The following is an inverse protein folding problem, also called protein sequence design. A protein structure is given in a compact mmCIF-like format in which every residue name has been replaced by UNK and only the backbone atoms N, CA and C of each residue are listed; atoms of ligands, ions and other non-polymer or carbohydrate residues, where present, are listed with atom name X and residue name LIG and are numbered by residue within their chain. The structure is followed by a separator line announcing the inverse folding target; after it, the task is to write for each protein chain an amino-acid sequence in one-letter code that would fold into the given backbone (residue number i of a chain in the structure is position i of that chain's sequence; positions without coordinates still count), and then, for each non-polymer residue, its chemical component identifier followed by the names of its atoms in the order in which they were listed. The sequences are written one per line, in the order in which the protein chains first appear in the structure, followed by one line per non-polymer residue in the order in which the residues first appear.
data_IF_424322524622
#
_entry.id   IF_424322524622
#
_cell.length_a   1.000
_cell.length_b   1.000
_cell.length_c   1.000
_cell.angle_alpha   90.00
_cell.angle_beta   90.00
_cell.angle_gamma   90.00
#
_symmetry.space_group_name_H-M   'P 1'
#
loop_
_entity.id
_entity.type
_entity.pdbx_description
1 polymer ?
#
# COMPACT_ATOMS: atom_id res chain seq x y z
N UNK A 1 -9.02 4.74 13.72
CA UNK A 1 -9.18 4.96 15.21
C UNK A 1 -8.22 5.46 15.91
N UNK A 2 -7.89 6.68 16.92
CA UNK A 2 -7.17 7.00 17.54
C UNK A 2 -7.06 5.49 18.97
N UNK A 3 -8.36 5.31 19.23
CA UNK A 3 -8.23 4.47 19.98
C UNK A 3 -7.79 2.36 20.15
N UNK A 4 -8.20 2.09 18.84
CA UNK A 4 -7.25 1.17 17.81
C UNK A 4 -5.91 1.57 17.32
N UNK A 5 -5.06 2.21 17.09
CA UNK A 5 -4.22 2.86 16.93
C UNK A 5 -2.85 2.13 17.35
N UNK A 6 -2.66 1.00 18.94
CA UNK A 6 -2.14 0.04 18.70
C UNK A 6 -0.53 0.39 19.16
N UNK A 7 -0.48 1.53 19.41
CA UNK A 7 0.53 2.55 19.97
C UNK A 7 0.64 2.34 21.67
N UNK A 8 2.10 2.29 22.10
CA UNK A 8 2.24 2.12 23.69
C UNK A 8 1.14 3.78 24.27
N UNK A 9 0.88 4.19 23.43
CA UNK A 9 -0.14 5.49 24.39
C UNK A 9 -1.45 4.67 24.17
N UNK A 10 -1.77 4.17 23.50
CA UNK A 10 -3.07 3.28 23.84
C UNK A 10 -3.44 2.44 23.72
N UNK A 11 -2.69 1.07 23.97
CA UNK A 11 -2.62 0.05 24.23
C UNK A 11 -1.23 -0.72 25.31
N UNK A 12 -1.17 -1.54 25.72
CA UNK A 12 0.01 -2.49 26.44
C UNK A 12 0.29 -3.42 25.31
N UNK A 13 1.52 -3.68 24.77
CA UNK A 13 2.20 -4.34 23.56
C UNK A 13 1.56 -6.01 24.12
N UNK A 14 1.23 -6.49 22.68
CA UNK A 14 0.52 -7.78 22.86
C UNK A 14 2.12 -8.95 22.66
N UNK A 15 2.22 -9.31 24.26
CA UNK A 15 3.04 -10.25 24.87
C UNK A 15 3.68 -11.60 23.66
N UNK A 16 3.96 -12.14 23.45
CA UNK A 16 4.58 -13.38 22.76
C UNK A 16 3.26 -14.24 23.22
N UNK A 17 2.74 -14.87 22.33
CA UNK A 17 1.50 -16.26 22.58
C UNK A 17 0.14 -15.74 23.13
N UNK A 18 0.20 -13.93 23.21
CA UNK A 18 -0.95 -13.62 23.73
C UNK A 18 -2.05 -13.12 22.71
N UNK A 19 -3.02 -12.24 22.67
CA UNK A 19 -3.90 -11.75 22.11
C UNK A 19 -4.40 -10.76 22.06
N UNK A 20 -5.05 -10.01 21.19
CA UNK A 20 -5.90 -8.64 21.60
C UNK A 20 -6.85 -8.07 20.16
N UNK A 21 -7.79 -8.37 20.51
CA UNK A 21 -8.93 -7.67 19.86
C UNK A 21 -9.38 -6.42 20.12
N UNK A 22 -9.50 -6.37 18.58
CA UNK A 22 -9.72 -4.82 18.07
C UNK A 22 -10.91 -4.58 17.80
N UNK A 23 -11.83 -3.92 18.28
CA UNK A 23 -13.07 -3.02 18.41
C UNK A 23 -13.39 -1.86 17.46
N UNK A 24 -14.17 -1.71 16.09
CA UNK A 24 -13.94 -0.67 16.00
C UNK A 24 -14.88 -0.05 14.64
N UNK A 25 -15.79 0.70 14.94
CA UNK A 25 -16.78 1.51 13.59
C UNK A 25 -15.67 2.16 12.47
N UNK A 26 -15.84 1.28 11.55
CA UNK A 26 -15.52 2.11 10.36
C UNK A 26 -16.12 2.96 9.21
N UNK A 27 -16.42 4.20 9.66
CA UNK A 27 -17.26 5.08 8.96
C UNK A 27 -16.90 5.50 7.58
N UNK A 28 -15.56 5.47 7.55
CA UNK A 28 -15.40 6.36 5.95
C UNK A 28 -14.85 5.21 4.72
N UNK A 29 -15.71 4.85 3.88
CA UNK A 29 -14.83 4.64 2.61
C UNK A 29 -13.81 4.34 2.37
N UNK A 30 -12.87 3.45 1.74
CA UNK A 30 -11.42 3.68 1.31
C UNK A 30 -10.81 2.77 1.51
N UNK A 31 -9.33 3.00 1.00
CA UNK A 31 -8.23 2.18 1.26
C UNK A 31 -7.29 2.20 2.75
N UNK A 32 -7.10 1.48 3.25
CA UNK A 32 -6.94 1.89 4.53
C UNK A 32 -5.55 0.22 4.84
N UNK A 33 -4.74 0.53 5.79
CA UNK A 33 -3.67 -0.51 6.21
C UNK A 33 -3.48 -0.82 7.62
N UNK A 34 -3.27 -2.10 8.11
CA UNK A 34 -2.71 -2.11 8.97
C UNK A 34 -1.33 -2.99 9.56
N UNK A 35 -0.72 -2.14 10.59
CA UNK A 35 0.75 -2.78 10.75
C UNK A 35 1.44 -2.66 12.10
N UNK A 36 2.17 -3.10 12.66
CA UNK A 36 2.95 -3.25 13.73
C UNK A 36 3.34 -1.76 14.62
N UNK A 37 3.11 -1.42 15.55
CA UNK A 37 3.48 0.00 16.30
C UNK A 37 4.63 -0.99 17.63
N UNK A 38 5.16 -1.89 17.41
CA UNK A 38 6.58 -1.88 17.73
C UNK A 38 7.22 -2.51 17.27
N UNK A 39 8.16 -2.03 17.17
CA UNK A 39 9.54 -2.33 16.68
C UNK A 39 8.71 -2.61 14.87
N UNK A 40 8.49 -1.45 14.64
CA UNK A 40 7.65 -1.63 13.07
C UNK A 40 8.65 -1.52 11.95
N UNK A 41 9.36 -0.84 12.43
CA UNK A 41 10.37 -0.84 10.81
C UNK A 41 10.70 -2.43 10.54
N UNK A 42 10.83 -3.28 11.97
CA UNK A 42 11.67 -4.88 11.54
C UNK A 42 10.65 -5.39 11.36
N UNK A 43 9.52 -5.36 11.97
CA UNK A 43 7.79 -6.10 11.83
C UNK A 43 6.99 -5.44 10.45
N UNK A 44 7.45 -4.87 10.32
CA UNK A 44 6.97 -4.24 8.40
C UNK A 44 7.69 -4.93 7.65
N UNK A 45 9.18 -4.75 7.71
CA UNK A 45 9.77 -5.84 6.33
C UNK A 45 9.82 -7.07 6.57
N UNK A 46 9.31 -7.90 7.86
CA UNK A 46 8.95 -9.17 7.59
C UNK A 46 7.18 -9.41 7.15
N UNK A 47 6.69 -8.65 6.38
CA UNK A 47 5.63 -8.57 5.93
C UNK A 47 4.11 -8.65 7.11
N UNK A 48 4.30 -8.05 8.06
CA UNK A 48 3.51 -7.84 9.06
C UNK A 48 2.45 -6.80 9.07
N UNK A 49 1.69 -6.72 7.94
CA UNK A 49 0.85 -5.96 7.54
C UNK A 49 -0.17 -6.25 6.47
N UNK A 50 -1.08 -5.73 6.16
CA UNK A 50 -2.10 -5.72 5.25
C UNK A 50 -3.01 -4.72 4.64
N UNK A 51 -3.81 -4.79 3.67
CA UNK A 51 -4.66 -3.32 3.41
C UNK A 51 -5.97 -3.91 4.18
N UNK A 52 -6.62 -2.66 4.25
CA UNK A 52 -7.86 -2.76 4.89
C UNK A 52 -8.94 -1.96 4.15
N UNK A 53 -10.02 -2.70 3.13
CA UNK A 53 -10.95 -2.25 2.22
C UNK A 53 -11.77 -1.96 2.69
N UNK A 54 -12.83 -0.60 2.68
CA UNK A 54 -13.76 -0.34 3.49
C UNK A 54 -14.13 -0.14 2.46
N UNK A 55 -15.71 -1.16 2.16
CA UNK A 55 -16.93 -0.60 1.18
C UNK A 55 -17.82 0.27 1.57
N UNK A 56 -18.17 1.11 0.76
CA UNK A 56 -19.04 2.39 0.82
C UNK A 56 -19.14 3.01 -0.10
N UNK A 57 -20.50 4.11 -0.22
CA UNK A 57 -20.10 4.98 -1.41
C UNK A 57 -21.18 4.37 -2.76
N UNK A 58 -20.85 5.32 -3.91
CA UNK A 58 -21.13 4.70 -5.19
C UNK A 58 -19.67 3.92 -5.63
N UNK A 59 -19.84 2.94 -5.82
CA UNK A 59 -18.37 1.96 -6.77
C UNK A 59 -18.70 2.32 -7.82
N UNK A 60 -17.67 2.81 -8.61
CA UNK A 60 -17.24 2.84 -10.28
C UNK A 60 -17.56 1.74 -10.96
N UNK A 61 -18.66 1.68 -11.90
CA UNK A 61 -18.32 0.48 -13.11
C UNK A 61 -17.05 0.58 -13.59
N UNK A 62 -16.31 -0.67 -13.12
CA UNK A 62 -15.24 -1.19 -13.93
C UNK A 62 -15.47 -2.36 -13.83
N UNK A 63 -14.17 -3.03 -14.66
CA UNK A 63 -13.99 -4.36 -15.46
C UNK A 63 -13.65 -5.13 -14.06
N UNK A 64 -12.57 -4.62 -12.98
CA UNK A 64 -11.48 -4.86 -12.22
C UNK A 64 -11.43 -4.23 -11.40
N UNK A 65 -11.36 -4.26 -9.77
CA UNK A 65 -10.74 -3.73 -8.67
C UNK A 65 -10.09 -4.63 -8.17
N UNK A 66 -8.40 -3.86 -7.83
CA UNK A 66 -7.06 -4.27 -7.39
C UNK A 66 -6.91 -3.67 -6.69
N UNK A 67 -6.11 -4.65 -5.82
CA UNK A 67 -5.30 -3.70 -4.52
C UNK A 67 -3.80 -4.09 -4.74
N UNK A 68 -3.12 -2.85 -4.77
CA UNK A 68 -1.24 -3.49 -4.98
C UNK A 68 -0.88 -3.07 -3.83
N UNK A 69 -0.30 -3.81 -2.86
CA UNK A 69 0.73 -3.15 -1.80
C UNK A 69 2.03 -3.56 -2.25
N UNK A 70 2.22 -1.79 -2.75
CA UNK A 70 4.04 -1.91 -2.84
C UNK A 70 4.77 -1.76 -1.93
N UNK A 71 5.86 -2.58 -1.93
CA UNK A 71 6.92 -2.72 -0.74
C UNK A 71 7.94 -2.75 -1.32
N UNK A 72 9.07 -2.71 -0.34
CA UNK A 72 10.88 -2.65 -0.71
C UNK A 72 11.13 -3.95 0.37
N UNK A 73 12.02 -5.00 0.49
CA UNK A 73 12.78 -5.80 1.13
C UNK A 73 14.34 -5.39 1.21
N UNK A 74 15.07 -5.30 1.95
CA UNK A 74 16.80 -5.35 1.93
C UNK A 74 16.61 -6.84 2.03
N UNK A 75 17.30 -7.65 0.85
CA UNK A 75 17.83 -8.99 0.76
C UNK A 75 19.27 -9.13 1.12
N UNK A 76 19.75 -9.86 2.04
CA UNK A 76 21.94 -9.98 2.54
C UNK A 76 21.85 -11.32 1.31
N UNK A 77 23.28 -11.22 0.92
CA UNK A 77 23.85 -11.94 0.10
C UNK A 77 23.92 -13.24 0.71
N UNK A 78 23.50 -13.70 1.39
CA UNK A 78 22.89 -15.24 2.56
C UNK A 78 21.92 -15.94 1.72
N UNK A 79 20.66 -14.53 0.96
CA UNK A 79 19.23 -14.61 0.91
C UNK A 79 18.20 -14.49 1.59
N UNK A 80 18.88 -14.20 3.41
CA UNK A 80 17.82 -13.80 4.36
C UNK A 80 17.56 -12.39 4.29
N UNK A 81 16.47 -12.21 4.77
CA UNK A 81 15.90 -10.30 5.02
C UNK A 81 17.19 -10.26 6.40
N UNK A 82 17.50 -8.83 5.62
CA UNK A 82 18.22 -7.96 6.69
C UNK A 82 16.93 -6.82 7.74
N UNK A 83 17.66 -7.27 8.61
CA UNK A 83 16.69 -6.69 9.54
C UNK A 83 17.40 -5.30 10.40
N UNK A 84 18.75 -5.59 10.29
CA UNK A 84 19.61 -4.48 10.32
C UNK A 84 19.45 -3.23 9.98
N UNK A 85 19.53 -2.13 10.59
CA UNK A 85 19.32 -0.72 10.63
C UNK A 85 20.55 -0.18 10.54
N UNK A 86 21.00 0.66 9.68
CA UNK A 86 22.81 1.43 9.58
C UNK A 86 22.18 2.70 9.93
N UNK A 87 23.19 3.51 10.02
CA UNK A 87 23.32 4.87 9.90
C UNK A 87 22.68 5.84 8.62
N UNK A 88 22.53 5.22 7.83
CA UNK A 88 21.93 5.69 6.87
C UNK A 88 20.35 5.27 6.45
N UNK A 89 20.20 3.98 7.01
CA UNK A 89 18.51 3.58 7.08
C UNK A 89 18.03 4.77 8.04
N UNK A 90 18.50 5.49 9.24
CA UNK A 90 18.57 6.09 10.30
C UNK A 90 18.23 7.31 9.53
N UNK A 91 18.86 8.10 8.62
CA UNK A 91 18.38 9.38 8.58
C UNK A 91 17.57 9.78 6.94
N UNK A 92 17.71 8.33 6.70
CA UNK A 92 17.05 8.66 4.83
C UNK A 92 15.88 7.51 5.22
N UNK A 93 15.61 6.82 5.92
CA UNK A 93 14.83 5.76 5.66
C UNK A 93 14.85 4.62 5.26
N UNK A 94 14.67 3.25 5.52
CA UNK A 94 15.45 1.94 5.22
C UNK A 94 15.00 2.06 3.98
N UNK A 95 15.71 1.57 2.77
CA UNK A 95 14.91 1.37 1.21
C UNK A 95 15.87 -0.06 1.12
N UNK A 96 15.05 -0.70 1.09
CA UNK A 96 15.31 -2.41 -0.05
C UNK A 96 15.86 -2.72 -0.78
N UNK A 97 16.41 -3.92 -1.72
CA UNK A 97 17.11 -3.70 -2.74
C UNK A 97 16.49 -4.64 -3.63
N UNK A 98 14.93 -4.63 -3.28
CA UNK A 98 13.93 -5.76 -4.28
C UNK A 98 13.04 -5.24 -4.02
N UNK A 99 12.25 -4.62 -4.80
CA UNK A 99 11.00 -4.31 -4.82
C UNK A 99 10.14 -5.22 -5.29
N UNK A 100 8.62 -5.28 -4.35
CA UNK A 100 7.66 -6.07 -4.51
C UNK A 100 6.30 -5.24 -4.53
N UNK A 101 5.47 -6.45 -5.63
CA UNK A 101 4.18 -5.73 -5.78
C UNK A 101 3.16 -7.07 -5.02
N UNK A 102 2.51 -7.23 -4.14
CA UNK A 102 1.86 -7.61 -3.57
C UNK A 102 2.46 -9.05 -3.21
N UNK A 103 3.96 -9.23 -2.82
CA UNK A 103 4.93 -9.93 -2.14
C UNK A 103 5.58 -10.91 -3.42
N UNK A 104 5.13 -10.10 -4.47
CA UNK A 104 6.13 -10.57 -5.63
C UNK A 104 7.20 -9.20 -6.14
N UNK A 105 7.98 -10.32 -6.80
CA UNK A 105 8.83 -9.07 -7.75
C UNK A 105 8.45 -9.13 -9.59
N UNK A 106 8.09 -7.93 -10.07
CA UNK A 106 7.33 -7.95 -11.52
C UNK A 106 5.90 -8.78 -11.44
N UNK A 107 5.28 -8.60 -10.58
CA UNK A 107 4.27 -9.59 -11.17
C UNK A 107 3.69 -9.33 -12.41
N UNK A 108 2.93 -10.30 -13.56
CA UNK A 108 2.49 -9.73 -14.56
C UNK A 108 0.91 -9.72 -14.09
N UNK A 109 0.15 -8.72 -14.62
CA UNK A 109 -1.35 -7.98 -14.47
C UNK A 109 -2.06 -8.59 -15.97
N UNK A 110 -3.02 -9.38 -16.14
CA UNK A 110 -3.74 -9.68 -17.00
C UNK A 110 -4.87 -8.65 -16.75
N UNK A 111 -5.35 -8.01 -17.70
CA UNK A 111 -6.70 -7.02 -18.11
C UNK A 111 -7.10 -7.51 -19.60
N UNK A 112 -8.33 -7.05 -19.73
CA UNK A 112 -9.05 -7.03 -21.08
C UNK A 112 -8.69 -5.91 -21.91
N UNK A 113 -7.63 -5.81 -22.59
CA UNK A 113 -8.03 -4.57 -23.82
C UNK A 113 -9.01 -3.42 -24.07
N UNK A 114 -9.50 -2.30 -23.62
CA UNK A 114 -10.14 -1.43 -24.08
C UNK A 114 -10.90 -0.84 -22.47
N UNK A 115 -10.15 -2.27 -21.02
CA UNK A 115 -11.29 -2.04 -19.86
C UNK A 115 -11.00 -0.93 -19.32
N UNK A 116 -12.03 -0.25 -18.70
CA UNK A 116 -11.35 0.73 -16.91
C UNK A 116 -11.86 -0.54 -16.43
N UNK A 117 -10.07 -0.49 -15.74
CA UNK A 117 -10.28 -0.75 -14.19
C UNK A 117 -10.00 -0.14 -12.82
N UNK A 118 -10.33 -0.40 -12.05
CA UNK A 118 -9.73 0.51 -10.28
C UNK A 118 -8.76 -0.30 -9.73
N UNK A 119 -7.50 0.78 -9.56
CA UNK A 119 -6.56 0.15 -9.15
C UNK A 119 -6.46 0.95 -7.73
N UNK A 120 -6.00 0.22 -6.47
CA UNK A 120 -5.63 0.54 -5.38
C UNK A 120 -4.48 0.40 -4.79
N UNK A 121 -3.87 1.47 -4.46
CA UNK A 121 -1.96 2.00 -4.17
C UNK A 121 -2.27 1.93 -2.18
N UNK A 122 -1.66 1.12 -2.08
CA UNK A 122 -0.83 1.32 -0.47
C UNK A 122 0.74 0.78 -0.70
N UNK A 123 1.13 1.92 -0.18
CA UNK A 123 3.21 1.47 0.15
C UNK A 123 2.73 1.00 1.36
N UNK A 124 3.66 -0.03 1.66
CA UNK A 124 3.89 -0.42 2.98
C UNK A 124 5.60 -0.57 3.01
N UNK A 125 6.44 0.31 2.16
CA UNK A 125 7.70 0.23 2.48
C UNK A 125 8.13 1.26 3.84
N UNK A 126 9.30 1.13 4.36
CA UNK A 126 9.48 1.83 5.47
C UNK A 126 10.47 3.15 4.91
N UNK A 127 10.62 3.67 3.68
CA UNK A 127 11.78 4.79 3.18
C UNK A 127 11.11 4.89 1.98
N UNK A 128 10.75 3.77 1.17
CA UNK A 128 10.94 3.99 -0.34
C UNK A 128 9.69 5.04 -0.89
N UNK A 129 10.39 5.65 -1.70
CA UNK A 129 8.73 6.52 -2.42
C UNK A 129 8.94 5.86 -3.76
N UNK A 130 7.38 5.62 -4.06
CA UNK A 130 7.55 5.24 -5.51
C UNK A 130 6.98 5.92 -6.54
N UNK A 131 7.31 6.26 -7.84
CA UNK A 131 6.89 6.83 -8.72
C UNK A 131 6.25 5.83 -9.69
N UNK A 132 4.59 5.88 -9.98
CA UNK A 132 3.87 4.67 -10.94
C UNK A 132 4.10 5.69 -12.46
N UNK A 133 3.77 5.24 -13.55
CA UNK A 133 3.85 5.57 -14.39
C UNK A 133 2.82 4.49 -15.43
N UNK A 134 2.08 5.28 -16.58
CA UNK A 134 1.00 3.79 -17.08
C UNK A 134 1.44 4.27 -18.61
N UNK A 135 2.21 3.62 -19.17
CA UNK A 135 2.45 3.59 -20.44
C UNK A 135 1.67 4.03 -21.69
N UNK A 136 1.62 4.85 -21.96
CA UNK A 136 0.31 5.97 -23.50
C UNK A 136 -0.87 5.59 -22.37
N UNK A 137 -1.05 5.90 -20.93
CA UNK A 137 -2.54 5.83 -20.58
C UNK A 137 -1.93 7.26 -19.24
N UNK A 138 -3.35 7.59 -18.27
CA UNK A 138 -3.05 8.25 -16.95
C UNK A 138 -3.79 7.75 -15.89
N UNK A 139 -3.42 8.23 -14.80
CA UNK A 139 -4.50 7.99 -13.65
C UNK A 139 -5.36 8.87 -13.08
N UNK A 140 -6.70 8.69 -13.45
CA UNK A 140 -7.65 9.22 -13.09
C UNK A 140 -7.78 9.12 -11.33
N UNK A 141 -7.02 9.99 -10.38
CA UNK A 141 -7.18 9.99 -9.25
C UNK A 141 -8.57 9.83 -8.55
N UNK A 142 -8.81 9.29 -7.69
CA UNK A 142 -10.46 9.57 -7.48
C UNK A 142 -10.38 9.14 -5.81
N UNK A 143 -9.51 8.77 -4.74
CA UNK A 143 -9.10 8.60 -3.39
C UNK A 143 -8.59 8.80 -3.22
N UNK A 144 -7.41 8.75 -2.11
CA UNK A 144 -6.15 8.85 -1.11
C UNK A 144 -6.35 8.34 0.00
N UNK A 145 -6.17 8.81 0.86
CA UNK A 145 -5.33 8.27 2.38
C UNK A 145 -7.12 8.44 3.60
N UNK A 146 -7.52 9.73 3.26
CA UNK A 146 -8.56 9.95 3.86
C UNK A 146 -9.39 9.45 3.03
N UNK A 147 -10.01 8.55 1.95
CA UNK A 147 -11.31 8.14 1.55
C UNK A 147 -11.14 8.94 0.07
N UNK A 148 -12.28 9.19 -0.34
CA UNK A 148 -12.83 9.71 -1.39
C UNK A 148 -12.25 10.90 -1.66
N UNK A 149 -11.67 11.65 -2.86
CA UNK A 149 -11.59 12.97 -3.44
C UNK A 149 -12.78 14.01 -3.87
N UNK A 150 -12.86 15.25 -3.45
CA UNK A 150 -13.70 15.88 -3.55
C UNK A 150 -14.04 16.17 -5.13
N UNK A 151 -12.96 16.33 -5.94
CA UNK A 151 -12.57 16.54 -7.02
C UNK A 151 -11.96 15.51 -7.65
N UNK A 152 -11.77 14.54 -8.82
CA UNK A 152 -11.44 13.86 -9.26
C UNK A 152 -10.45 14.17 -10.57
N UNK A 153 -8.81 13.73 -10.29
CA UNK A 153 -8.06 14.41 -11.44
C UNK A 153 -7.34 13.46 -12.13
N UNK A 154 -6.71 13.81 -13.35
CA UNK A 154 -5.40 13.45 -13.80
C UNK A 154 -4.46 13.38 -13.65
N UNK A 155 -3.80 12.31 -14.11
CA UNK A 155 -2.22 12.57 -13.75
C UNK A 155 -1.62 11.50 -14.00
N UNK A 156 -0.16 11.67 -15.11
CA UNK A 156 0.23 10.61 -15.87
C UNK A 156 1.47 9.86 -14.96
N UNK A 157 1.86 10.17 -13.87
CA UNK A 157 2.70 10.13 -12.36
C UNK A 157 1.92 10.16 -11.50
N UNK A 158 2.01 8.90 -10.40
CA UNK A 158 1.99 9.16 -9.08
C UNK A 158 3.26 8.79 -8.11
N UNK A 159 3.74 10.17 -7.29
CA UNK A 159 4.85 9.48 -6.59
C UNK A 159 4.08 9.32 -5.00
N UNK A 160 4.15 8.01 -4.94
CA UNK A 160 3.71 7.31 -3.34
C UNK A 160 4.73 7.27 -2.22
N UNK A 161 4.39 8.22 -1.02
CA UNK A 161 5.53 8.12 0.08
C UNK A 161 4.97 6.48 0.85
N UNK A 162 6.03 6.00 2.01
CA UNK A 162 5.61 5.45 2.63
C UNK A 162 4.21 6.10 3.52
N UNK A 163 3.33 4.36 3.66
CA UNK A 163 2.15 4.73 4.17
C UNK A 163 0.97 5.14 3.30
N UNK A 164 1.01 5.98 2.43
CA UNK A 164 0.30 6.69 1.54
C UNK A 164 -0.36 5.74 0.76
N UNK A 165 -1.96 6.19 0.57
CA UNK A 165 -2.46 5.52 -0.40
C UNK A 165 -3.15 6.13 -1.40
N UNK A 166 -3.40 5.45 -2.62
CA UNK A 166 -4.06 6.27 -3.62
C UNK A 166 -5.21 5.20 -4.51
N UNK A 167 -6.03 5.03 -4.59
CA UNK A 167 -7.14 5.00 -5.60
C UNK A 167 -7.46 5.59 -7.18
N UNK A 168 -7.70 4.75 -7.98
CA UNK A 168 -7.56 5.23 -9.05
C UNK A 168 -8.70 4.63 -10.19
N UNK A 169 -9.15 5.68 -11.12
CA UNK A 169 -9.03 4.34 -12.20
C UNK A 169 -8.43 4.24 -13.51
N UNK A 170 -8.39 3.51 -14.21
CA UNK A 170 -7.31 3.91 -15.20
C UNK A 170 -7.98 2.85 -16.34
N UNK A 171 -7.92 3.36 -18.24
CA UNK A 171 -8.44 2.94 -18.92
C UNK A 171 -6.93 2.46 -19.85
N UNK A 172 -7.27 1.00 -19.71
CA UNK A 172 -6.28 0.01 -20.25
C UNK A 172 -6.35 0.01 -21.92
N UNK A 173 -5.52 0.71 -22.64
CA UNK A 173 -5.49 1.05 -24.09
C UNK A 173 -5.50 -0.54 -25.30
N UNK A 174 -6.40 -0.75 -25.60
CA UNK A 174 -6.37 -2.31 -26.55
C UNK A 174 -5.18 -1.94 -27.30
N UNK A 175 -3.75 -3.06 -27.23
CA UNK A 175 -3.04 -3.49 -28.13
C UNK A 175 -3.47 -5.00 -29.15
N UNK A 176 -3.36 -4.55 -30.12
CA UNK A 176 -3.78 -5.44 -31.03
C UNK A 176 -2.02 -5.65 -31.10
N UNK A 177 -2.10 -7.54 -30.08
CA UNK A 177 -1.34 -8.06 -30.33
C UNK A 177 -0.31 -8.75 -31.90
#
# INVERSE_FOLDING_TARGET
PNAADGTPASQVPVPPGGTYDYEMTLVDAGLYWYHPHVAGDVQIERGLYAPVLVHGGVDPDVAADRVFVLDDVKVEASGQLSTQTDVLDLMLGRQGNVVLVNGQRAPGITAAAGSRERWRFVSSANGRYFQLELPGGVFRVIGGDGGPVDAPYETQRLLIAPGERYDVLVELAGHDG
#
